data_IF_105856431642
#
_entry.id   IF_105856431642
#
_cell.length_a   1.000
_cell.length_b   1.000
_cell.length_c   1.000
_cell.angle_alpha   90.00
_cell.angle_beta   90.00
_cell.angle_gamma   90.00
#
_symmetry.space_group_name_H-M   'P 1'
#
loop_
_entity.id
_entity.type
_entity.pdbx_description
1 polymer ?
#
# COMPACT_ATOMS: atom_id res chain seq x y z
N UNK A 1 -40.59 -58.76 -8.22
CA UNK A 1 -41.10 -56.94 -8.48
C UNK A 1 -40.29 -56.05 -8.84
N UNK A 2 -40.37 -55.47 -10.09
CA UNK A 2 -39.56 -54.40 -9.95
C UNK A 2 -39.93 -52.86 -9.75
N UNK A 3 -39.38 -52.25 -9.18
CA UNK A 3 -39.78 -51.04 -9.14
C UNK A 3 -39.07 -50.30 -10.62
N UNK A 4 -39.94 -49.94 -11.28
CA UNK A 4 -39.91 -48.78 -12.60
C UNK A 4 -39.56 -47.60 -11.75
N UNK A 5 -37.94 -47.12 -12.07
CA UNK A 5 -37.74 -45.91 -11.51
C UNK A 5 -38.61 -44.74 -12.50
N UNK A 6 -39.54 -44.37 -12.21
CA UNK A 6 -40.07 -43.04 -12.30
C UNK A 6 -39.06 -41.57 -13.26
N UNK A 7 -37.98 -42.29 -14.27
CA UNK A 7 -37.60 -41.74 -15.15
C UNK A 7 -38.38 -40.30 -15.88
N UNK A 8 -38.64 -38.97 -15.21
CA UNK A 8 -39.65 -38.16 -15.58
C UNK A 8 -38.56 -37.40 -16.74
N UNK A 9 -39.05 -37.36 -18.09
CA UNK A 9 -38.12 -36.92 -19.45
C UNK A 9 -37.64 -35.43 -18.98
N UNK A 10 -36.24 -35.37 -18.65
CA UNK A 10 -35.40 -33.84 -19.03
C UNK A 10 -36.44 -33.37 -20.15
N UNK A 11 -37.28 -32.64 -19.57
CA UNK A 11 -37.72 -31.31 -20.64
C UNK A 11 -36.70 -30.47 -20.97
N UNK A 12 -36.39 -30.55 -22.06
CA UNK A 12 -35.21 -29.66 -22.50
C UNK A 12 -35.95 -28.41 -23.25
N UNK A 13 -35.64 -27.39 -22.88
CA UNK A 13 -36.34 -25.88 -23.99
C UNK A 13 -35.52 -25.62 -24.80
N UNK A 14 -36.24 -25.50 -26.33
CA UNK A 14 -35.59 -25.35 -27.28
C UNK A 14 -35.80 -23.78 -27.56
N UNK A 15 -34.16 -22.82 -27.62
CA UNK A 15 -34.11 -21.82 -27.68
C UNK A 15 -33.63 -21.43 -29.14
N UNK A 16 -34.07 -21.25 -30.26
CA UNK A 16 -33.82 -20.92 -31.50
C UNK A 16 -33.03 -22.08 -31.91
N UNK A 17 -33.81 -23.20 -32.13
CA UNK A 17 -33.98 -24.45 -33.10
C UNK A 17 -32.96 -25.66 -31.85
N UNK A 18 -32.33 -24.34 -30.92
CA UNK A 18 -31.22 -25.48 -30.55
C UNK A 18 -31.26 -26.17 -29.31
N UNK A 19 -31.29 -27.06 -28.77
CA UNK A 19 -31.45 -27.68 -27.43
C UNK A 19 -30.67 -27.12 -26.07
N UNK A 20 -31.64 -25.92 -25.43
CA UNK A 20 -30.52 -25.82 -23.72
C UNK A 20 -31.19 -26.69 -23.01
N UNK A 21 -29.86 -26.89 -22.42
CA UNK A 21 -30.07 -27.23 -21.13
C UNK A 21 -30.87 -26.14 -19.92
N UNK A 22 -31.66 -26.60 -18.95
CA UNK A 22 -32.67 -26.13 -18.09
C UNK A 22 -31.39 -25.80 -17.01
N UNK A 23 -30.57 -25.13 -16.99
CA UNK A 23 -29.54 -24.15 -16.19
C UNK A 23 -29.86 -22.99 -15.16
N UNK A 24 -29.79 -23.40 -13.62
CA UNK A 24 -30.49 -22.31 -12.54
C UNK A 24 -29.21 -20.99 -13.36
N UNK A 25 -30.16 -20.05 -13.39
CA UNK A 25 -28.85 -18.84 -13.82
C UNK A 25 -28.05 -18.92 -12.60
N UNK A 26 -28.65 -19.02 -11.50
CA UNK A 26 -26.91 -19.12 -10.31
C UNK A 26 -25.86 -20.19 -10.74
N UNK A 27 -25.82 -21.38 -11.42
CA UNK A 27 -24.65 -21.99 -12.00
C UNK A 27 -24.55 -21.65 -13.06
N UNK A 28 -24.83 -21.14 -14.46
CA UNK A 28 -24.15 -20.17 -15.18
C UNK A 28 -23.53 -19.06 -14.18
N UNK A 29 -23.92 -18.25 -13.30
CA UNK A 29 -22.86 -17.32 -12.76
C UNK A 29 -21.74 -17.46 -12.12
N UNK A 30 -22.18 -18.80 -11.57
CA UNK A 30 -20.86 -19.03 -10.68
C UNK A 30 -19.50 -19.39 -11.07
N UNK A 31 -18.98 -19.67 -11.73
CA UNK A 31 -18.02 -19.72 -12.57
C UNK A 31 -17.35 -18.47 -12.80
N UNK A 32 -18.40 -16.82 -13.14
CA UNK A 32 -17.87 -15.68 -13.46
C UNK A 32 -17.82 -15.17 -11.92
N UNK A 33 -18.57 -15.26 -11.14
CA UNK A 33 -18.18 -15.11 -9.39
C UNK A 33 -17.07 -15.00 -8.65
N UNK A 34 -16.77 -16.74 -9.66
CA UNK A 34 -15.23 -17.16 -8.72
C UNK A 34 -14.19 -16.72 -9.73
N UNK A 35 -14.07 -16.18 -10.86
CA UNK A 35 -13.18 -15.38 -11.49
C UNK A 35 -13.15 -14.16 -10.95
N UNK A 36 -14.12 -13.53 -10.64
CA UNK A 36 -14.34 -12.09 -10.42
C UNK A 36 -13.47 -11.38 -8.83
N UNK A 37 -14.14 -12.58 -7.94
CA UNK A 37 -13.31 -12.87 -6.28
C UNK A 37 -11.87 -13.14 -6.51
N UNK A 38 -11.70 -14.25 -7.44
CA UNK A 38 -10.44 -14.72 -7.52
C UNK A 38 -9.02 -13.53 -7.87
N UNK A 39 -9.51 -13.11 -9.15
CA UNK A 39 -8.91 -12.15 -10.51
C UNK A 39 -8.69 -10.55 -8.80
N UNK A 40 -9.95 -9.87 -8.11
CA UNK A 40 -9.45 -9.22 -7.33
C UNK A 40 -8.90 -9.31 -5.92
N UNK A 41 -8.39 -10.81 -5.57
CA UNK A 41 -7.73 -11.27 -4.27
C UNK A 41 -5.93 -11.49 -5.06
N UNK A 42 -5.71 -11.89 -6.79
CA UNK A 42 -4.69 -12.07 -6.86
C UNK A 42 -4.33 -10.65 -7.08
N UNK A 43 -4.61 -9.59 -7.55
CA UNK A 43 -4.54 -8.42 -7.93
C UNK A 43 -3.85 -7.71 -6.59
N UNK A 44 -4.57 -7.71 -5.19
CA UNK A 44 -4.79 -7.43 -4.08
C UNK A 44 -3.19 -7.76 -3.43
N UNK A 45 -2.87 -8.90 -3.53
CA UNK A 45 -2.02 -10.13 -3.47
C UNK A 45 -1.10 -9.71 -4.12
N UNK A 46 -0.68 -9.26 -4.90
CA UNK A 46 0.51 -8.47 -5.84
C UNK A 46 0.79 -7.32 -5.70
N UNK A 47 -0.09 -6.87 -5.62
CA UNK A 47 -0.20 -4.68 -5.11
C UNK A 47 0.32 -4.87 -3.66
N UNK A 48 0.03 -5.66 -2.86
CA UNK A 48 0.41 -5.72 -1.58
C UNK A 48 2.30 -5.81 -1.34
N UNK A 49 2.48 -7.60 -2.04
CA UNK A 49 3.87 -7.78 -2.34
C UNK A 49 4.93 -6.68 -2.86
N UNK A 50 4.08 -6.13 -3.96
CA UNK A 50 5.15 -4.91 -4.78
C UNK A 50 4.89 -3.76 -4.05
N UNK A 51 4.23 -3.46 -3.34
CA UNK A 51 4.40 -2.00 -2.25
C UNK A 51 4.84 -2.51 -1.33
N UNK A 52 5.19 -3.51 -0.91
CA UNK A 52 6.27 -4.25 0.34
C UNK A 52 7.34 -4.73 0.20
N UNK A 53 7.67 -4.28 -0.97
CA UNK A 53 9.35 -4.58 -1.92
C UNK A 53 10.40 -3.94 -0.33
N UNK A 54 10.76 -4.88 0.47
CA UNK A 54 11.56 -4.11 1.79
C UNK A 54 13.19 -3.48 1.36
N UNK A 55 13.08 -3.28 -0.21
CA UNK A 55 13.71 -2.99 -0.78
C UNK A 55 13.70 -0.80 -0.88
N UNK A 56 12.63 -0.66 -1.13
CA UNK A 56 11.81 0.96 -1.20
C UNK A 56 12.18 1.28 0.14
N UNK A 57 11.45 0.35 1.11
CA UNK A 57 11.57 0.57 2.91
C UNK A 57 13.26 1.46 3.36
N UNK A 58 13.75 0.53 2.63
CA UNK A 58 15.08 0.66 3.15
C UNK A 58 15.54 2.16 2.65
N UNK A 59 15.80 2.51 1.15
CA UNK A 59 16.06 3.44 0.51
C UNK A 59 15.36 4.78 1.03
N UNK A 60 14.24 4.96 1.54
CA UNK A 60 13.62 5.83 1.64
C UNK A 60 13.74 5.90 3.20
N UNK A 61 14.61 4.95 4.15
CA UNK A 61 14.92 5.32 5.69
C UNK A 61 16.33 5.93 5.16
N UNK A 62 17.25 5.31 4.22
CA UNK A 62 18.10 5.80 3.75
C UNK A 62 18.25 7.26 3.16
N UNK A 63 17.64 7.76 2.43
CA UNK A 63 16.73 9.05 1.94
C UNK A 63 16.54 10.47 2.88
N UNK A 64 16.18 9.84 3.70
CA UNK A 64 15.24 10.43 5.16
C UNK A 64 16.04 10.90 5.97
N UNK A 65 17.18 9.69 6.40
CA UNK A 65 18.45 10.53 7.24
C UNK A 65 19.81 10.84 6.47
N UNK A 66 19.89 10.82 5.45
CA UNK A 66 20.41 11.72 4.78
C UNK A 66 20.00 13.20 4.59
N UNK A 67 18.84 13.30 4.29
CA UNK A 67 18.34 14.98 4.34
C UNK A 67 18.43 15.57 5.82
N UNK A 68 18.13 14.74 6.41
CA UNK A 68 18.29 15.57 8.13
C UNK A 68 19.72 15.70 8.53
N UNK A 69 20.42 15.03 7.96
CA UNK A 69 21.81 15.19 8.15
C UNK A 69 22.65 16.06 7.38
N UNK A 70 22.39 16.43 6.19
CA UNK A 70 22.48 17.61 5.40
C UNK A 70 21.91 18.67 6.21
N UNK A 71 20.53 18.92 6.56
CA UNK A 71 20.02 19.74 7.20
C UNK A 71 20.58 20.22 8.38
N UNK A 72 20.91 19.28 9.63
CA UNK A 72 21.20 19.33 10.69
C UNK A 72 23.46 19.57 10.40
N UNK A 73 23.69 19.44 9.46
CA UNK A 73 25.31 20.30 8.92
C UNK A 73 25.15 21.89 9.23
N UNK A 74 23.98 21.85 8.04
CA UNK A 74 23.30 23.36 7.76
C UNK A 74 23.34 24.17 9.11
N UNK A 75 22.18 23.74 10.15
CA UNK A 75 22.17 24.00 10.79
C UNK A 75 23.37 24.38 12.37
N UNK A 76 24.13 23.71 12.50
CA UNK A 76 25.49 23.42 12.79
C UNK A 76 26.10 24.28 12.16
N UNK A 77 26.62 24.66 11.41
CA UNK A 77 27.11 25.52 10.35
C UNK A 77 26.85 27.32 10.60
N UNK A 78 25.41 27.33 10.88
CA UNK A 78 24.87 28.66 10.62
C UNK A 78 24.97 28.75 12.36
N UNK A 79 24.73 27.81 13.45
CA UNK A 79 25.04 28.17 14.49
C UNK A 79 26.82 28.59 15.07
N UNK A 80 27.09 27.77 14.13
CA UNK A 80 28.81 28.07 14.52
C UNK A 80 29.61 29.53 13.62
N UNK A 81 28.49 29.95 12.93
CA UNK A 81 28.45 31.24 12.60
C UNK A 81 28.18 32.66 12.98
N UNK A 82 26.85 32.40 14.05
CA UNK A 82 26.40 33.18 14.66
C UNK A 82 27.07 33.07 15.89
N UNK A 83 27.85 31.94 16.68
CA UNK A 83 28.77 32.36 17.70
C UNK A 83 29.73 32.52 17.49
N UNK A 84 30.72 32.75 16.39
CA UNK A 84 31.85 33.14 16.04
C UNK A 84 31.68 34.87 15.89
N UNK A 85 30.23 35.01 15.08
CA UNK A 85 30.31 36.74 14.96
C UNK A 85 29.53 37.56 16.39
N UNK A 86 29.15 36.97 16.90
CA UNK A 86 28.50 37.22 18.23
C UNK A 86 29.80 37.18 19.56
N UNK A 87 30.92 36.49 19.53
CA UNK A 87 32.18 36.69 19.98
C UNK A 87 32.91 37.64 19.71
N UNK A 88 32.97 38.16 18.22
CA UNK A 88 33.81 38.98 17.38
C UNK A 88 33.09 40.49 17.67
N UNK A 89 31.71 40.50 17.99
CA UNK A 89 30.54 41.73 18.12
C UNK A 89 30.61 42.11 19.54
N UNK A 90 31.38 41.08 20.55
CA UNK A 90 31.07 41.77 21.76
C UNK A 90 32.30 43.23 22.25
N UNK A 91 32.04 43.94 22.51
CA UNK A 91 33.18 44.75 23.27
C UNK A 91 33.76 44.33 24.39
N UNK A 92 35.08 44.45 24.29
CA UNK A 92 36.26 43.78 25.11
C UNK A 92 35.75 44.53 26.92
N UNK A 93 34.97 45.12 26.83
CA UNK A 93 34.52 45.56 27.84
C UNK A 93 33.35 45.51 28.77
N UNK A 94 32.48 44.56 28.16
CA UNK A 94 31.00 44.00 28.60
C UNK A 94 30.98 43.70 29.89
N UNK A 95 30.35 43.92 30.87
CA UNK A 95 30.44 43.67 32.60
C UNK A 95 29.95 42.51 32.18
N UNK A 96 30.00 41.14 32.80
CA UNK A 96 29.39 39.77 33.12
C UNK A 96 27.94 39.82 33.33
N UNK A 97 27.17 39.89 32.19
CA UNK A 97 25.78 39.77 32.03
C UNK A 97 25.54 38.10 33.06
N UNK A 98 25.42 38.47 34.74
CA UNK A 98 24.75 37.10 35.46
C UNK A 98 23.71 36.07 34.54
N UNK A 99 23.97 35.24 34.85
CA UNK A 99 23.38 33.71 34.86
C UNK A 99 22.25 33.46 35.75
N UNK A 100 21.48 33.50 34.81
CA UNK A 100 20.23 33.24 36.02
C UNK A 100 19.47 31.80 35.72
N UNK A 101 19.18 31.63 36.56
CA UNK A 101 19.01 29.39 37.25
C UNK A 101 17.56 29.30 36.26
#
# INVERSE_FOLDING_TARGET
MSTAANQQPLQFKTLFGRRVWPANILRVYWPFYLSGTFTFFLFSYFHTKLMNSPEDKWINIVNNVRRDTERTKLKNAATQYFESHNLNERPKDAPAAHSHH
#
